data_IF_987675483673
#
_entry.id   IF_987675483673
#
_cell.length_a   1.000
_cell.length_b   1.000
_cell.length_c   1.000
_cell.angle_alpha   90.00
_cell.angle_beta   90.00
_cell.angle_gamma   90.00
#
_symmetry.space_group_name_H-M   'P 1'
#
loop_
_entity.id
_entity.type
_entity.pdbx_description
1 polymer ?
#
# COMPACT_ATOMS: atom_id res chain seq x y z
N UNK A 1 44.12 -14.58 -26.98
CA UNK A 1 44.15 -13.18 -27.43
C UNK A 1 42.46 -13.03 -26.93
N UNK A 2 41.82 -12.77 -26.50
CA UNK A 2 40.17 -12.45 -27.19
C UNK A 2 39.74 -10.97 -26.06
N UNK A 3 39.43 -9.77 -26.58
CA UNK A 3 39.09 -8.98 -26.38
C UNK A 3 37.70 -8.85 -25.83
N UNK A 4 37.42 -8.71 -24.62
CA UNK A 4 36.18 -8.93 -23.97
C UNK A 4 35.74 -7.23 -23.69
N UNK A 5 34.99 -7.02 -24.50
CA UNK A 5 34.70 -5.35 -24.47
C UNK A 5 33.70 -5.25 -23.56
N UNK A 6 33.97 -4.49 -22.83
CA UNK A 6 33.04 -3.55 -22.06
C UNK A 6 32.87 -2.54 -22.46
N UNK A 7 31.15 -3.02 -22.17
CA UNK A 7 29.91 -1.85 -22.46
C UNK A 7 29.92 -1.18 -21.44
N UNK A 8 30.16 -0.20 -21.77
CA UNK A 8 30.44 1.24 -20.77
C UNK A 8 28.25 1.57 -21.02
N UNK A 9 27.17 1.13 -20.24
CA UNK A 9 26.45 2.34 -20.55
C UNK A 9 27.06 3.30 -19.36
N UNK A 10 26.80 4.46 -20.08
CA UNK A 10 26.58 6.14 -19.98
C UNK A 10 25.62 6.58 -20.10
N UNK A 11 25.46 6.72 -18.77
CA UNK A 11 23.90 7.27 -18.16
C UNK A 11 24.03 8.88 -18.79
N UNK A 12 23.17 8.88 -19.64
CA UNK A 12 22.91 9.65 -20.36
C UNK A 12 22.12 11.18 -19.27
N UNK A 13 22.28 11.40 -18.35
CA UNK A 13 21.92 12.55 -17.69
C UNK A 13 21.39 13.62 -18.30
N UNK A 14 20.19 13.47 -19.08
CA UNK A 14 19.68 14.45 -19.89
C UNK A 14 18.56 15.27 -18.55
N UNK A 15 19.25 16.16 -17.91
CA UNK A 15 18.92 17.55 -17.48
C UNK A 15 17.52 17.99 -18.39
N UNK A 16 16.49 17.79 -18.31
CA UNK A 16 15.23 18.23 -18.80
C UNK A 16 15.10 19.91 -18.01
N UNK A 17 15.44 20.76 -18.87
CA UNK A 17 15.30 22.07 -18.13
C UNK A 17 14.29 21.85 -18.11
N UNK A 18 13.37 22.39 -16.82
CA UNK A 18 12.04 23.28 -16.55
C UNK A 18 10.92 22.18 -16.21
N UNK A 19 11.51 20.86 -16.01
CA UNK A 19 10.26 19.99 -15.13
C UNK A 19 10.77 20.68 -13.37
N UNK A 20 9.68 21.25 -13.05
CA UNK A 20 10.06 21.26 -11.41
C UNK A 20 9.73 19.64 -10.46
N UNK A 21 10.25 19.27 -10.13
CA UNK A 21 10.56 18.18 -9.56
C UNK A 21 9.40 17.89 -8.45
N UNK A 22 8.59 17.38 -8.40
CA UNK A 22 7.34 17.05 -7.45
C UNK A 22 7.94 17.12 -5.97
N UNK A 23 7.17 17.48 -5.00
CA UNK A 23 7.78 17.46 -3.49
C UNK A 23 6.69 16.38 -3.28
N UNK A 24 7.35 16.36 -1.58
CA UNK A 24 7.04 14.73 -1.72
C UNK A 24 5.30 14.78 -1.07
N UNK A 25 5.15 15.77 -0.44
CA UNK A 25 3.74 15.92 -0.36
C UNK A 25 2.68 15.71 -1.49
N UNK A 26 2.94 16.02 -2.85
CA UNK A 26 2.76 16.11 -4.25
C UNK A 26 2.68 14.50 -4.79
N UNK A 27 3.92 13.99 -4.43
CA UNK A 27 3.84 12.22 -4.49
C UNK A 27 3.00 11.91 -3.19
N UNK A 28 3.04 12.20 -2.63
CA UNK A 28 2.34 11.26 -1.30
C UNK A 28 0.92 11.32 -2.10
N UNK A 29 0.55 13.01 -2.31
CA UNK A 29 -1.48 13.15 -2.54
C UNK A 29 -1.73 12.09 -4.24
N UNK A 30 -0.72 11.83 -4.95
CA UNK A 30 -0.81 10.96 -5.72
C UNK A 30 -1.09 9.75 -5.50
N UNK A 31 -0.19 8.85 -4.57
CA UNK A 31 -0.16 7.61 -4.07
C UNK A 31 -1.41 7.25 -3.63
N UNK A 32 -1.62 8.85 -2.51
CA UNK A 32 -2.96 8.53 -2.25
C UNK A 32 -4.92 7.86 -3.09
N UNK A 33 -4.61 9.07 -3.98
CA UNK A 33 -5.53 9.16 -5.15
C UNK A 33 -5.69 7.27 -5.82
N UNK A 34 -4.11 7.44 -6.28
CA UNK A 34 -4.24 5.78 -6.77
C UNK A 34 -4.75 4.82 -6.22
N UNK A 35 -4.71 4.72 -4.49
CA UNK A 35 -4.85 3.78 -3.75
C UNK A 35 -6.36 3.82 -3.75
N UNK A 36 -7.43 4.85 -3.25
CA UNK A 36 -8.55 5.12 -3.30
C UNK A 36 -9.07 5.07 -4.57
N UNK A 37 -9.04 5.11 -6.05
CA UNK A 37 -9.34 5.18 -7.04
C UNK A 37 -9.43 3.50 -7.39
N UNK A 38 -8.12 2.89 -7.56
CA UNK A 38 -7.80 1.56 -7.76
C UNK A 38 -9.20 0.77 -6.99
N UNK A 39 -9.17 1.16 -5.39
CA UNK A 39 -10.22 -0.12 -4.36
C UNK A 39 -11.24 0.20 -4.95
N UNK A 40 -12.16 1.39 -5.21
CA UNK A 40 -13.13 1.63 -6.00
C UNK A 40 -13.90 1.10 -7.25
N UNK A 41 -12.66 1.17 -8.06
CA UNK A 41 -12.57 1.00 -9.28
C UNK A 41 -12.44 -0.44 -9.93
N UNK A 42 -11.00 -1.03 -9.82
CA UNK A 42 -10.05 -2.20 -10.15
C UNK A 42 -10.24 -3.20 -9.35
N UNK A 43 -10.25 -3.17 -7.86
CA UNK A 43 -10.73 -4.32 -6.96
C UNK A 43 -11.66 -4.38 -6.70
N UNK A 44 -12.69 -3.65 -6.56
CA UNK A 44 -13.97 -3.67 -6.91
C UNK A 44 -14.62 -4.29 -7.99
N UNK A 45 -13.68 -3.89 -9.57
CA UNK A 45 -14.54 -5.23 -11.20
C UNK A 45 -13.42 -6.61 -10.29
N UNK A 46 -12.51 -6.33 -10.18
CA UNK A 46 -12.06 -7.60 -9.89
C UNK A 46 -12.35 -8.88 -8.63
N UNK A 47 -12.67 -8.17 -7.89
CA UNK A 47 -13.55 -8.86 -6.96
C UNK A 47 -14.99 -9.34 -7.53
N UNK A 48 -15.99 -8.07 -8.28
CA UNK A 48 -17.13 -8.56 -8.74
C UNK A 48 -17.24 -10.09 -9.92
N UNK A 49 -15.98 -10.10 -10.43
CA UNK A 49 -15.48 -11.00 -11.14
C UNK A 49 -14.78 -12.50 -10.84
N UNK A 50 -14.66 -12.16 -9.34
CA UNK A 50 -14.46 -13.47 -8.53
C UNK A 50 -13.13 -13.68 -9.09
N UNK A 51 -12.18 -12.42 -9.37
CA UNK A 51 -10.63 -12.55 -9.48
C UNK A 51 -9.85 -12.59 -7.98
N UNK A 52 -11.09 -12.29 -7.36
CA UNK A 52 -10.60 -11.56 -5.68
C UNK A 52 -11.15 -12.80 -4.78
N UNK A 53 -10.73 -13.66 -4.22
CA UNK A 53 -11.14 -14.85 -3.48
C UNK A 53 -10.91 -15.18 -2.06
N UNK A 54 -9.69 -14.60 -1.69
CA UNK A 54 -8.51 -14.46 -0.73
C UNK A 54 -7.93 -13.31 -0.52
N UNK A 55 -7.25 -13.65 0.79
CA UNK A 55 -5.99 -12.15 1.04
C UNK A 55 -4.53 -12.21 0.27
N UNK A 56 -4.42 -13.49 -0.43
CA UNK A 56 -3.29 -13.03 -1.24
C UNK A 56 -4.48 -12.70 -2.87
N UNK A 57 -4.96 -13.63 -2.99
CA UNK A 57 -5.68 -12.42 -4.09
C UNK A 57 -5.63 -11.00 -4.20
N UNK A 58 -6.55 -10.79 -2.87
CA UNK A 58 -6.57 -9.15 -2.72
C UNK A 58 -5.51 -8.54 -2.88
N UNK A 59 -4.00 -9.15 -1.98
CA UNK A 59 -3.02 -8.51 -2.14
C UNK A 59 -2.02 -8.26 -3.66
N UNK A 60 -2.31 -9.45 -4.59
CA UNK A 60 -1.76 -9.34 -5.43
C UNK A 60 -2.57 -8.69 -6.60
N UNK A 61 -3.87 -8.03 -6.70
CA UNK A 61 -4.42 -6.94 -7.29
C UNK A 61 -3.55 -6.19 -7.03
N UNK A 62 -4.40 -5.45 -5.96
CA UNK A 62 -3.62 -4.42 -4.99
C UNK A 62 -1.87 -4.02 -5.66
N UNK A 63 -1.42 -4.70 -5.87
CA UNK A 63 0.33 -5.02 -6.40
C UNK A 63 0.13 -4.32 -7.14
N UNK A 64 -0.74 -5.36 -8.63
CA UNK A 64 -0.51 -4.88 -9.87
C UNK A 64 -1.07 -3.78 -10.53
N UNK A 65 -2.30 -3.63 -9.87
CA UNK A 65 -2.70 -2.21 -10.34
C UNK A 65 -2.20 -0.85 -9.78
N UNK A 66 -1.78 -1.07 -8.35
CA UNK A 66 -0.73 0.37 -7.50
C UNK A 66 0.67 0.11 -8.71
N UNK A 67 1.24 -1.05 -8.82
CA UNK A 67 2.40 -0.82 -9.86
C UNK A 67 1.94 -0.07 -11.38
N UNK A 68 1.05 -0.53 -11.93
CA UNK A 68 1.03 -0.32 -13.60
C UNK A 68 0.63 1.04 -13.46
N UNK A 69 -0.47 1.47 -12.40
CA UNK A 69 -0.98 2.98 -12.41
C UNK A 69 0.19 4.06 -12.32
N UNK A 70 1.06 3.69 -11.02
CA UNK A 70 1.88 4.45 -10.37
C UNK A 70 3.46 4.50 -11.37
N UNK A 71 3.32 3.07 -11.97
CA UNK A 71 5.03 3.37 -13.14
C UNK A 71 5.51 4.46 -13.10
N UNK A 72 5.00 5.57 -13.82
CA UNK A 72 5.74 6.30 -13.87
C UNK A 72 6.17 7.56 -12.42
N UNK A 73 5.68 7.56 -11.77
CA UNK A 73 5.86 8.28 -10.27
C UNK A 73 6.78 7.48 -9.84
N UNK A 74 6.91 6.11 -9.97
CA UNK A 74 7.69 5.03 -9.54
C UNK A 74 9.16 5.43 -9.69
N UNK A 75 9.39 5.29 -11.33
CA UNK A 75 10.56 5.23 -12.08
C UNK A 75 11.23 6.73 -11.85
N UNK A 76 10.08 8.00 -11.93
CA UNK A 76 10.80 9.39 -11.31
C UNK A 76 11.51 9.43 -10.31
N UNK A 77 10.80 9.04 -9.02
CA UNK A 77 11.16 9.26 -7.67
C UNK A 77 11.90 8.15 -6.70
N UNK A 78 12.20 6.89 -7.49
CA UNK A 78 12.92 5.46 -6.98
C UNK A 78 12.22 5.09 -6.12
N UNK A 79 10.74 5.07 -6.61
CA UNK A 79 9.99 4.08 -5.82
C UNK A 79 9.88 2.76 -5.47
N UNK A 80 9.15 1.91 -4.83
CA UNK A 80 9.55 0.68 -5.26
C UNK A 80 7.76 -0.06 -4.35
N UNK A 81 6.75 -0.92 -4.76
CA UNK A 81 6.24 -1.82 -3.58
C UNK A 81 6.93 -3.01 -3.30
N UNK A 82 6.91 -2.98 -1.99
CA UNK A 82 6.89 -4.56 -1.19
C UNK A 82 6.16 -4.85 -0.95
N UNK A 83 6.24 -6.07 -0.97
CA UNK A 83 5.29 -6.99 0.08
C UNK A 83 5.38 -7.74 0.89
N UNK A 84 4.90 -7.91 2.42
CA UNK A 84 5.49 -8.73 3.63
C UNK A 84 6.83 -8.18 4.08
N UNK A 85 6.73 -6.92 3.77
CA UNK A 85 8.25 -5.95 4.01
C UNK A 85 8.44 -6.69 5.92
N UNK A 86 9.75 -6.61 5.61
CA UNK A 86 10.90 -6.65 6.74
C UNK A 86 12.03 -5.68 6.92
N UNK A 87 11.92 -4.87 7.50
CA UNK A 87 12.91 -3.52 8.05
C UNK A 87 13.34 -3.90 9.52
N UNK A 88 14.41 -2.96 10.12
CA UNK A 88 14.51 -2.88 11.18
C UNK A 88 13.39 -2.19 11.77
N UNK A 89 13.04 -1.17 11.78
CA UNK A 89 12.11 -0.15 11.76
C UNK A 89 10.96 -1.23 12.39
N UNK A 90 10.72 -2.29 11.44
CA UNK A 90 9.05 -3.27 11.61
C UNK A 90 9.67 -4.31 12.46
N UNK A 91 10.97 -4.94 12.01
CA UNK A 91 11.14 -6.07 12.77
C UNK A 91 11.84 -6.06 14.53
N UNK A 92 11.80 -4.90 15.11
CA UNK A 92 11.81 -4.53 16.30
C UNK A 92 10.61 -4.87 17.02
N UNK A 93 9.33 -4.41 16.23
CA UNK A 93 8.07 -4.81 16.83
C UNK A 93 7.44 -5.60 16.83
N UNK A 94 8.35 -6.98 15.68
CA UNK A 94 7.58 -8.18 15.25
C UNK A 94 6.89 -8.37 14.52
N UNK A 95 6.69 -6.96 13.59
CA UNK A 95 5.02 -6.63 12.67
C UNK A 95 6.26 -6.63 11.30
N UNK A 96 5.13 -7.08 10.39
CA UNK A 96 5.10 -7.17 9.11
C UNK A 96 4.31 -6.95 8.05
N UNK A 97 4.22 -5.39 7.86
CA UNK A 97 3.34 -4.60 6.99
C UNK A 97 2.71 -5.43 5.80
N UNK A 98 1.93 -6.18 4.85
CA UNK A 98 1.48 -6.61 3.97
C UNK A 98 1.68 -5.90 3.07
N UNK A 99 1.84 -4.97 2.66
CA UNK A 99 2.58 -4.03 1.66
C UNK A 99 2.74 -3.05 1.75
N UNK A 100 4.08 -2.15 1.16
CA UNK A 100 5.19 -1.13 1.65
C UNK A 100 5.31 -0.57 0.16
N UNK A 101 5.22 1.33 0.03
CA UNK A 101 5.48 1.87 -0.71
C UNK A 101 6.27 2.40 -0.15
N UNK A 102 7.88 2.42 -1.11
CA UNK A 102 8.89 2.87 -0.31
C UNK A 102 9.92 3.50 -0.89
N UNK A 103 10.92 4.52 -0.98
CA UNK A 103 11.52 4.97 -1.27
C UNK A 103 13.02 4.30 -1.12
N UNK A 104 13.77 4.18 -2.52
CA UNK A 104 15.12 3.61 -2.45
C UNK A 104 16.66 4.32 -2.62
N UNK A 105 17.19 4.56 -2.26
CA UNK A 105 18.61 4.77 -2.51
C UNK A 105 19.24 4.27 -3.84
N UNK A 106 19.26 4.46 -4.90
CA UNK A 106 19.63 3.98 -6.19
C UNK A 106 21.05 3.69 -5.99
N UNK A 107 21.82 4.57 -4.96
CA UNK A 107 23.41 4.62 -4.87
C UNK A 107 23.99 3.97 -3.26
N UNK A 108 23.14 3.32 -2.54
CA UNK A 108 23.42 2.82 -1.13
C UNK A 108 24.42 1.15 -1.64
N UNK A 109 25.27 1.54 -0.84
CA UNK A 109 26.29 0.38 -0.69
C UNK A 109 26.28 -0.69 0.17
N UNK A 110 24.39 -0.89 0.32
CA UNK A 110 23.96 -1.32 1.25
C UNK A 110 24.11 -3.32 0.47
N UNK A 111 24.56 -3.89 1.61
CA UNK A 111 24.46 -5.53 0.73
C UNK A 111 23.16 -5.86 0.37
N UNK A 112 22.19 -5.86 1.00
CA UNK A 112 20.73 -6.08 0.61
C UNK A 112 20.06 -4.51 0.41
N UNK A 113 18.93 -4.89 -0.47
CA UNK A 113 17.96 -3.48 -0.90
C UNK A 113 17.37 -2.93 0.33
N UNK A 114 17.00 -4.16 1.50
CA UNK A 114 16.26 -3.60 2.26
C UNK A 114 17.27 -2.62 3.05
N UNK A 115 18.44 -2.26 3.32
CA UNK A 115 19.13 -1.34 3.54
C UNK A 115 19.26 0.01 2.56
N UNK A 116 18.62 -0.41 1.37
CA UNK A 116 18.86 0.93 0.77
C UNK A 116 17.53 2.16 0.86
N UNK A 117 16.49 1.38 1.41
CA UNK A 117 15.35 1.75 1.95
C UNK A 117 15.60 3.12 2.61
N UNK A 118 15.06 3.86 2.09
CA UNK A 118 15.54 5.51 3.28
C UNK A 118 14.37 5.62 3.70
N UNK A 119 12.86 5.97 2.92
CA UNK A 119 11.76 6.82 3.44
C UNK A 119 10.57 5.55 3.26
N UNK A 120 9.67 5.65 3.85
CA UNK A 120 8.45 4.79 3.78
C UNK A 120 7.01 5.67 3.64
N UNK A 121 6.71 5.67 2.33
CA UNK A 121 5.68 6.58 1.95
C UNK A 121 4.09 6.38 2.57
N UNK A 122 3.63 5.01 1.63
CA UNK A 122 2.92 4.12 2.28
C UNK A 122 2.80 2.74 3.10
N UNK A 123 2.26 2.84 3.93
CA UNK A 123 1.54 1.21 4.29
C UNK A 123 0.46 0.69 4.69
N UNK A 124 -0.03 -0.59 3.94
CA UNK A 124 -1.24 -1.07 3.88
C UNK A 124 -1.15 -2.74 4.34
N UNK A 125 -2.02 -2.68 5.43
CA UNK A 125 -2.59 -4.12 6.29
C UNK A 125 -3.94 -4.58 5.38
N UNK A 126 -3.59 -5.34 5.00
CA UNK A 126 -5.13 -6.02 3.71
C UNK A 126 -5.90 -7.34 4.75
N UNK A 127 -7.07 -7.30 4.58
CA UNK A 127 -7.97 -8.64 4.87
C UNK A 127 -8.73 -8.46 4.24
N UNK A 128 -9.41 -10.34 3.95
CA UNK A 128 -10.48 -10.87 3.51
C UNK A 128 -10.78 -11.56 4.19
N UNK A 129 -11.84 -11.58 4.61
CA UNK A 129 -12.36 -12.46 5.50
C UNK A 129 -14.10 -12.84 4.71
N UNK A 130 -13.94 -14.20 4.90
CA UNK A 130 -15.25 -14.72 4.46
C UNK A 130 -16.26 -15.13 5.39
N UNK A 131 -17.34 -15.81 5.55
CA UNK A 131 -18.70 -15.78 6.14
C UNK A 131 -17.93 -16.54 7.95
N UNK A 132 -17.38 -16.99 7.59
CA UNK A 132 -16.78 -17.98 8.46
C UNK A 132 -15.85 -17.26 10.00
N UNK A 133 -15.40 -16.30 9.59
CA UNK A 133 -14.32 -16.22 10.38
C UNK A 133 -14.42 -14.94 11.23
N UNK A 134 -13.32 -14.72 12.35
CA UNK A 134 -14.02 -13.84 13.43
C UNK A 134 -13.50 -12.43 13.21
N UNK A 135 -14.39 -11.59 13.96
CA UNK A 135 -13.99 -9.87 13.75
C UNK A 135 -12.69 -9.65 14.58
N UNK A 136 -12.30 -10.40 15.61
CA UNK A 136 -10.89 -10.10 16.40
C UNK A 136 -9.42 -10.41 15.71
N UNK A 137 -9.77 -10.70 14.37
CA UNK A 137 -8.19 -10.76 13.22
C UNK A 137 -8.19 -9.39 12.68
N UNK A 138 -9.50 -8.59 12.42
CA UNK A 138 -9.48 -7.73 12.21
C UNK A 138 -8.82 -6.78 13.01
N UNK A 139 -9.44 -6.54 13.89
CA UNK A 139 -9.09 -6.12 15.62
C UNK A 139 -7.59 -5.59 15.41
N UNK A 140 -7.24 -7.18 15.17
CA UNK A 140 -5.36 -7.51 15.70
C UNK A 140 -4.46 -6.69 14.40
N UNK A 141 -5.22 -6.67 13.42
CA UNK A 141 -4.92 -5.50 12.10
C UNK A 141 -4.81 -3.99 12.96
N UNK A 142 -6.12 -3.44 13.39
CA UNK A 142 -6.29 -1.97 13.62
C UNK A 142 -5.31 -1.90 14.76
N UNK A 143 -4.86 -2.88 15.18
CA UNK A 143 -3.87 -2.54 16.75
C UNK A 143 -2.78 -2.49 16.22
N UNK A 144 -2.33 -3.11 15.20
CA UNK A 144 -1.22 -2.81 14.46
C UNK A 144 -0.71 -1.80 13.32
N UNK A 145 -1.71 -1.15 12.86
CA UNK A 145 -1.76 0.23 12.62
C UNK A 145 -2.14 1.33 13.29
N UNK A 146 -2.23 1.00 14.74
CA UNK A 146 -2.54 2.20 15.65
C UNK A 146 -0.82 2.20 16.21
N UNK A 147 -0.12 0.88 16.22
CA UNK A 147 1.67 1.21 16.52
C UNK A 147 2.39 1.57 15.63
N UNK A 148 1.99 1.26 14.55
CA UNK A 148 2.55 2.38 13.44
C UNK A 148 2.24 3.61 13.53
N UNK A 149 1.01 4.27 13.84
CA UNK A 149 1.24 5.59 13.96
C UNK A 149 1.87 6.31 15.00
N UNK A 150 2.68 5.10 16.15
CA UNK A 150 3.21 5.87 16.95
C UNK A 150 5.23 5.94 16.78
N UNK A 151 5.32 4.87 15.69
CA UNK A 151 6.65 4.63 15.25
C UNK A 151 7.42 5.26 14.20
N UNK A 152 6.36 5.61 12.86
CA UNK A 152 6.48 6.15 11.49
C UNK A 152 6.43 7.57 11.71
N UNK A 153 7.25 7.96 10.70
CA UNK A 153 7.07 9.34 10.15
C UNK A 153 5.88 9.80 10.16
N UNK A 154 5.28 11.01 10.50
CA UNK A 154 3.94 11.61 10.08
C UNK A 154 3.58 11.88 8.42
N UNK A 155 4.67 11.71 7.64
CA UNK A 155 4.61 12.02 6.20
C UNK A 155 3.65 10.61 6.09
N UNK A 156 4.08 9.08 6.59
CA UNK A 156 4.14 7.78 6.09
C UNK A 156 2.36 8.01 6.45
N UNK A 157 1.20 7.57 5.20
CA UNK A 157 0.43 7.11 4.96
C UNK A 157 0.55 5.32 5.71
N UNK A 158 -1.44 5.33 6.29
CA UNK A 158 -1.50 4.07 6.61
C UNK A 158 -3.14 3.55 6.10
N UNK A 159 -3.01 2.43 5.37
CA UNK A 159 -4.52 1.74 4.56
C UNK A 159 -4.58 0.25 5.45
N UNK A 160 -5.83 0.25 5.86
CA UNK A 160 -6.72 -1.13 6.21
C UNK A 160 -7.69 -1.40 5.22
N UNK A 161 -6.79 -2.05 4.05
CA UNK A 161 -8.23 -2.44 3.56
C UNK A 161 -8.95 -3.75 3.40
N UNK A 162 -10.24 -4.03 3.49
CA UNK A 162 -10.91 -5.10 4.51
C UNK A 162 -12.05 -5.53 3.41
N UNK A 163 -12.05 -6.46 2.98
CA UNK A 163 -13.30 -7.22 2.33
C UNK A 163 -13.66 -7.84 3.49
N UNK A 164 -15.09 -7.64 3.47
CA UNK A 164 -16.12 -8.43 4.64
C UNK A 164 -17.38 -9.01 3.83
N UNK A 165 -17.22 -10.14 3.79
CA UNK A 165 -18.44 -11.20 3.14
C UNK A 165 -19.82 -11.44 4.16
N UNK A 166 -19.79 -10.56 5.47
CA UNK A 166 -20.99 -11.01 6.13
C UNK A 166 -21.96 -10.07 6.22
N UNK A 167 -23.13 -10.54 6.23
CA UNK A 167 -24.89 -9.44 6.35
C UNK A 167 -24.33 -7.98 7.72
N UNK A 168 -23.70 -8.31 8.83
CA UNK A 168 -23.58 -7.74 9.53
C UNK A 168 -22.41 -6.75 9.53
N UNK A 169 -22.37 -5.35 8.97
CA UNK A 169 -21.11 -5.27 8.16
C UNK A 169 -21.00 -3.22 8.76
N UNK A 170 -20.15 -3.66 9.45
CA UNK A 170 -19.48 -1.99 9.44
C UNK A 170 -18.74 -1.63 8.38
N UNK A 171 -19.35 -0.40 7.88
CA UNK A 171 -18.82 0.59 6.61
C UNK A 171 -17.18 1.37 7.24
N UNK A 172 -16.91 1.48 8.51
CA UNK A 172 -15.94 1.86 9.44
C UNK A 172 -16.03 1.03 10.31
N UNK A 173 -14.72 0.35 10.76
CA UNK A 173 -14.05 -0.21 11.88
C UNK A 173 -13.31 0.54 12.66
N UNK A 174 -13.21 1.66 12.33
CA UNK A 174 -12.48 2.62 13.69
C UNK A 174 -13.28 3.52 13.80
N UNK A 175 -13.16 3.95 14.87
CA UNK A 175 -14.44 4.55 15.98
C UNK A 175 -14.06 6.14 14.93
N UNK A 176 -15.02 7.08 14.77
CA UNK A 176 -15.38 8.07 13.98
C UNK A 176 -14.30 9.55 14.88
N UNK A 177 -14.26 8.93 16.00
CA UNK A 177 -13.50 9.74 17.05
C UNK A 177 -11.69 9.28 17.74
N UNK A 178 -11.57 8.30 16.64
CA UNK A 178 -10.21 7.28 16.81
C UNK A 178 -9.15 8.85 17.11
N UNK A 179 -8.19 9.52 17.94
CA UNK A 179 -7.34 10.35 18.14
C UNK A 179 -6.31 10.19 17.35
N UNK A 180 -5.71 8.90 17.18
CA UNK A 180 -4.85 7.98 16.67
C UNK A 180 -4.37 7.69 15.24
N UNK A 181 -5.48 7.52 14.88
CA UNK A 181 -6.21 7.58 13.28
C UNK A 181 -6.33 8.81 12.84
N UNK A 182 -6.68 10.12 13.21
CA UNK A 182 -6.35 11.44 12.45
C UNK A 182 -5.83 11.43 11.61
N UNK A 183 -5.77 11.89 10.37
CA UNK A 183 -4.51 12.74 9.26
C UNK A 183 -3.91 11.82 8.70
N UNK A 184 -4.42 10.09 9.79
CA UNK A 184 -3.07 9.31 9.40
C UNK A 184 -3.67 8.28 8.38
N UNK A 185 -4.80 7.89 9.03
CA UNK A 185 -5.13 6.65 8.47
C UNK A 185 -6.50 6.65 6.89
N UNK A 186 -6.38 5.71 6.55
CA UNK A 186 -7.61 5.35 5.24
C UNK A 186 -8.09 4.48 5.10
N UNK A 187 -9.47 4.24 6.06
CA UNK A 187 -10.01 2.58 5.88
C UNK A 187 -10.19 2.27 4.27
N UNK A 188 -10.02 1.16 3.72
CA UNK A 188 -10.75 0.61 2.31
C UNK A 188 -11.47 -0.65 2.48
N UNK A 189 -12.84 -0.25 2.78
CA UNK A 189 -13.66 -1.20 3.05
C UNK A 189 -14.96 -1.51 1.99
N UNK A 190 -15.13 -3.07 2.14
CA UNK A 190 -16.00 -3.50 0.98
C UNK A 190 -16.95 -4.60 1.69
N UNK A 191 -17.96 -4.53 1.48
CA UNK A 191 -19.00 -5.64 1.35
C UNK A 191 -19.85 -6.58 0.67
N UNK A 192 -20.33 -7.29 1.16
CA UNK A 192 -21.40 -8.44 0.07
C UNK A 192 -22.73 -8.59 0.35
N UNK A 193 -23.37 -7.86 0.39
CA UNK A 193 -25.16 -7.76 0.56
C UNK A 193 -25.20 -9.54 -0.74
N UNK A 194 -25.65 -10.71 0.13
CA UNK A 194 -25.83 -11.68 -0.48
C UNK A 194 -27.26 -12.12 -1.29
N UNK A 195 -27.96 -11.81 -0.39
CA UNK A 195 -29.37 -11.67 -1.34
C UNK A 195 -29.79 -11.13 -2.55
N UNK A 196 -28.68 -9.76 -2.82
CA UNK A 196 -28.73 -8.94 -4.28
C UNK A 196 -27.37 -9.28 -4.99
N UNK A 197 -26.57 -10.00 -4.42
CA UNK A 197 -24.82 -10.24 -4.86
C UNK A 197 -24.32 -8.79 -5.33
N UNK A 198 -24.45 -8.25 -4.52
CA UNK A 198 -23.85 -6.51 -4.84
C UNK A 198 -23.10 -6.29 -3.78
N UNK A 199 -21.61 -6.10 -4.25
CA UNK A 199 -20.55 -5.16 -3.65
C UNK A 199 -20.58 -3.97 -3.41
N UNK A 200 -20.43 -3.81 -1.94
CA UNK A 200 -20.22 -2.58 -2.17
C UNK A 200 -18.84 -1.72 -1.50
N UNK A 201 -18.06 -0.70 -2.06
CA UNK A 201 -16.64 -0.57 -1.70
C UNK A 201 -16.53 1.22 -1.28
N UNK A 202 -15.92 1.04 0.05
CA UNK A 202 -15.86 2.72 0.86
C UNK A 202 -14.62 2.98 0.87
N UNK A 203 -14.52 4.17 1.31
CA UNK A 203 -13.45 4.73 1.37
C UNK A 203 -14.10 5.41 2.75
N UNK A 204 -12.91 5.74 3.68
CA UNK A 204 -13.16 6.75 4.93
C UNK A 204 -11.99 6.98 5.61
N UNK A 205 -11.24 8.32 5.14
CA UNK A 205 -10.25 9.04 5.45
C UNK A 205 -10.47 9.48 6.99
N UNK A 206 -9.88 9.29 7.89
CA UNK A 206 -9.83 9.53 9.72
C UNK A 206 -8.97 10.45 9.62
#
# INVERSE_FOLDING_TARGET
MLLVGVIEWRQRKVRKEGVSMRTDAEIMQIIDEAIQSIWKTEIKHDYDENWIMNEDGLKTALYFHLRKRLAPVFAEHNLRIFTEFKDAEFSESGFRPDMVIARIDMNSDAEYWRGAVTDCLAVLELKFKSRFLDKEAIYADYEKLRAYTERLDLSCRLYMATIWECEDDPTTWIRKNAAWAKGKVTELNASLTWGERKSQFYVHVH
#
